data_IF_985760039971
#
_entry.id   IF_985760039971
#
_cell.length_a   1.000
_cell.length_b   1.000
_cell.length_c   1.000
_cell.angle_alpha   90.00
_cell.angle_beta   90.00
_cell.angle_gamma   90.00
#
_symmetry.space_group_name_H-M   'P 1'
#
loop_
_entity.id
_entity.type
_entity.pdbx_description
1 polymer ?
#
# COMPACT_ATOMS: atom_id res chain seq x y z
N UNK A 1 -18.29 32.32 -4.84
CA UNK A 1 -19.43 31.00 -4.33
C UNK A 1 -19.48 30.26 -5.54
N UNK A 2 -18.92 28.67 -4.98
CA UNK A 2 -18.84 27.91 -5.65
C UNK A 2 -20.01 27.56 -6.13
N UNK A 3 -20.66 26.98 -7.40
CA UNK A 3 -21.59 26.55 -8.20
C UNK A 3 -22.53 25.43 -7.27
N UNK A 4 -23.37 25.42 -6.76
CA UNK A 4 -23.79 23.99 -6.00
C UNK A 4 -24.17 23.33 -7.09
N UNK A 5 -23.81 23.03 -8.05
CA UNK A 5 -24.01 21.97 -9.69
C UNK A 5 -22.41 21.19 -9.12
N UNK A 6 -21.29 22.20 -8.95
CA UNK A 6 -20.29 21.55 -8.64
C UNK A 6 -20.00 20.68 -7.75
N UNK A 7 -20.38 20.80 -6.79
CA UNK A 7 -20.18 20.06 -4.99
C UNK A 7 -20.89 19.32 -5.26
N UNK A 8 -21.90 18.95 -5.79
CA UNK A 8 -23.00 17.99 -5.98
C UNK A 8 -22.29 16.87 -6.76
N UNK A 9 -22.11 17.24 -8.28
CA UNK A 9 -21.25 16.43 -8.84
C UNK A 9 -19.85 16.33 -8.15
N UNK A 10 -18.88 16.68 -7.38
CA UNK A 10 -17.98 16.21 -6.72
C UNK A 10 -18.52 15.02 -4.95
N UNK A 11 -19.36 15.56 -4.65
CA UNK A 11 -20.15 14.02 -3.57
C UNK A 11 -19.99 13.04 -4.71
N UNK A 12 -21.04 12.43 -5.39
CA UNK A 12 -21.30 12.24 -6.49
C UNK A 12 -20.24 11.18 -6.91
N UNK A 13 -18.99 11.87 -7.41
CA UNK A 13 -17.67 11.08 -8.07
C UNK A 13 -17.01 10.43 -6.98
N UNK A 14 -16.85 11.49 -5.69
CA UNK A 14 -16.25 11.01 -4.51
C UNK A 14 -16.83 9.28 -3.73
N UNK A 15 -17.97 9.74 -3.90
CA UNK A 15 -19.02 8.10 -3.50
C UNK A 15 -18.93 7.18 -4.34
N UNK A 16 -19.62 7.60 -5.53
CA UNK A 16 -18.67 6.49 -6.35
C UNK A 16 -17.35 6.11 -6.53
N UNK A 17 -16.20 6.58 -6.68
CA UNK A 17 -14.83 6.41 -6.15
C UNK A 17 -14.91 5.45 -4.60
N UNK A 18 -15.53 5.79 -3.87
CA UNK A 18 -15.52 5.01 -2.56
C UNK A 18 -16.36 3.89 -2.75
N UNK A 19 -17.42 3.40 -3.27
CA UNK A 19 -17.85 2.42 -3.57
C UNK A 19 -16.82 1.70 -4.27
N UNK A 20 -16.72 1.97 -5.25
CA UNK A 20 -15.99 1.50 -6.38
C UNK A 20 -14.10 0.98 -5.54
N UNK A 21 -13.90 1.55 -5.26
CA UNK A 21 -12.51 1.04 -4.42
C UNK A 21 -12.85 -0.17 -3.05
N UNK A 22 -14.11 0.45 -2.48
CA UNK A 22 -14.58 -0.97 -1.22
C UNK A 22 -15.12 -2.22 -2.10
N UNK A 23 -15.69 -2.10 -3.14
CA UNK A 23 -15.96 -3.67 -4.34
C UNK A 23 -14.64 -3.84 -4.39
N UNK A 24 -13.58 -3.49 -5.28
CA UNK A 24 -12.57 -3.84 -5.70
C UNK A 24 -11.60 -4.26 -4.58
N UNK A 25 -11.30 -3.90 -3.29
CA UNK A 25 -10.52 -4.13 -1.81
C UNK A 25 -11.37 -5.75 -1.39
N UNK A 26 -12.65 -5.50 -1.63
CA UNK A 26 -13.58 -6.95 -0.87
C UNK A 26 -13.13 -8.26 -2.01
N UNK A 27 -13.07 -7.91 -3.11
CA UNK A 27 -12.36 -8.44 -4.45
C UNK A 27 -11.23 -9.34 -4.21
N UNK A 28 -10.59 -8.48 -3.74
CA UNK A 28 -9.22 -8.66 -4.33
C UNK A 28 -8.37 -9.08 -2.47
N UNK A 29 -9.02 -8.63 -1.80
CA UNK A 29 -9.15 -8.50 -0.07
C UNK A 29 -8.85 -10.43 0.34
N UNK A 30 -8.86 -11.51 -0.52
CA UNK A 30 -8.81 -12.75 -0.34
C UNK A 30 -7.26 -13.52 -0.57
N UNK A 31 -6.68 -12.67 -1.91
CA UNK A 31 -5.67 -12.93 -2.07
C UNK A 31 -4.35 -12.06 -1.54
N UNK A 32 -4.71 -10.87 -0.80
CA UNK A 32 -4.01 -10.32 0.36
C UNK A 32 -3.71 -11.10 1.10
N UNK A 33 -4.64 -12.05 1.85
CA UNK A 33 -4.62 -12.41 2.95
C UNK A 33 -3.47 -14.16 3.03
N UNK A 34 -3.86 -14.38 2.15
CA UNK A 34 -2.89 -15.67 0.93
C UNK A 34 -1.40 -15.01 1.46
N UNK A 35 -1.28 -13.97 0.52
CA UNK A 35 0.09 -13.31 0.36
C UNK A 35 0.37 -13.04 1.82
N UNK A 36 -0.23 -12.06 2.60
CA UNK A 36 0.29 -12.11 3.79
C UNK A 36 0.53 -12.95 4.78
N UNK A 37 -0.26 -14.11 4.95
CA UNK A 37 0.20 -15.38 5.27
C UNK A 37 1.33 -15.99 5.11
N UNK A 38 1.58 -16.22 3.81
CA UNK A 38 2.97 -16.67 3.12
C UNK A 38 3.70 -15.54 3.36
N UNK A 39 4.17 -14.33 3.94
CA UNK A 39 5.07 -13.17 3.96
C UNK A 39 5.27 -13.81 5.29
N UNK A 40 4.38 -14.03 6.13
CA UNK A 40 4.88 -14.18 7.94
C UNK A 40 5.14 -15.59 8.13
N UNK A 41 4.59 -16.57 7.49
CA UNK A 41 5.64 -17.79 7.40
C UNK A 41 6.79 -17.58 7.56
N UNK A 42 7.49 -18.34 8.58
CA UNK A 42 8.92 -18.05 8.80
C UNK A 42 8.91 -19.55 7.96
N UNK A 43 9.63 -19.09 6.64
CA UNK A 43 10.40 -20.41 6.38
C UNK A 43 12.15 -20.36 6.59
N UNK A 44 12.98 -21.36 7.14
CA UNK A 44 14.02 -21.22 7.63
C UNK A 44 15.19 -20.88 6.12
N UNK A 45 15.45 -19.41 5.57
CA UNK A 45 15.57 -18.90 4.58
C UNK A 45 17.06 -18.88 4.36
N UNK A 46 17.99 -19.12 5.77
CA UNK A 46 19.26 -19.12 5.77
C UNK A 46 20.22 -20.71 5.85
N UNK A 47 21.21 -20.76 4.78
CA UNK A 47 21.73 -21.80 5.01
C UNK A 47 22.30 -22.06 6.55
N UNK A 48 22.73 -20.65 7.37
CA UNK A 48 22.91 -20.52 8.59
C UNK A 48 22.14 -21.10 9.72
N UNK A 49 20.58 -21.17 9.54
CA UNK A 49 19.88 -21.70 10.30
C UNK A 49 19.43 -23.26 10.02
N UNK A 50 19.84 -24.07 9.23
CA UNK A 50 20.91 -25.09 8.70
C UNK A 50 21.68 -25.96 9.17
N UNK A 51 22.22 -25.17 9.91
CA UNK A 51 23.99 -25.00 10.67
C UNK A 51 23.01 -25.41 12.28
N UNK A 52 22.49 -25.20 12.77
CA UNK A 52 21.80 -24.98 13.87
C UNK A 52 20.65 -26.36 13.54
N UNK A 53 21.01 -27.62 13.81
CA UNK A 53 19.59 -28.44 13.89
C UNK A 53 19.24 -28.86 14.57
N UNK A 54 20.20 -28.40 16.16
CA UNK A 54 20.07 -29.25 17.47
C UNK A 54 18.70 -27.84 18.12
N UNK A 55 18.86 -26.68 17.91
CA UNK A 55 17.96 -25.51 18.15
C UNK A 55 16.18 -25.31 17.32
N UNK A 56 16.39 -25.50 15.99
CA UNK A 56 15.26 -25.14 15.01
C UNK A 56 14.19 -26.52 14.86
N UNK A 57 13.50 -27.21 15.37
CA UNK A 57 12.35 -28.01 15.15
C UNK A 57 12.08 -28.33 13.47
N UNK A 58 12.34 -29.04 13.00
CA UNK A 58 11.79 -29.34 11.61
C UNK A 58 10.06 -29.11 11.60
N UNK A 59 9.51 -27.54 11.83
CA UNK A 59 8.41 -27.93 11.31
C UNK A 59 8.41 -27.55 9.71
N UNK A 60 7.85 -28.28 9.03
CA UNK A 60 7.87 -28.04 7.62
C UNK A 60 6.70 -26.99 7.85
N UNK A 61 7.42 -26.09 6.41
CA UNK A 61 6.12 -25.25 5.62
C UNK A 61 4.95 -25.08 5.84
N UNK A 62 4.02 -24.05 6.65
CA UNK A 62 2.40 -24.49 6.66
C UNK A 62 1.72 -24.38 5.58
N UNK A 63 2.46 -23.14 4.20
CA UNK A 63 1.85 -22.94 3.42
C UNK A 63 2.60 -23.52 2.13
N UNK A 64 2.76 -24.54 1.57
CA UNK A 64 3.59 -24.60 0.45
C UNK A 64 2.92 -24.49 -1.12
N UNK A 65 1.87 -23.74 -1.24
CA UNK A 65 1.14 -23.45 -2.46
C UNK A 65 0.00 -22.87 -1.88
N UNK A 66 -0.37 -21.96 -3.18
CA UNK A 66 -1.59 -20.81 -2.94
C UNK A 66 -3.08 -21.48 -3.07
N UNK A 67 -3.07 -22.74 -3.81
CA UNK A 67 -4.30 -23.73 -3.61
C UNK A 67 -4.35 -24.26 -2.23
N UNK A 68 -3.00 -25.02 -1.77
CA UNK A 68 -2.72 -25.89 -0.39
C UNK A 68 -3.45 -25.07 0.49
N UNK A 69 -3.18 -23.84 0.56
CA UNK A 69 -3.43 -22.50 1.75
C UNK A 69 -4.81 -22.51 1.44
N UNK A 70 -5.24 -21.89 0.18
CA UNK A 70 -6.84 -21.62 0.53
C UNK A 70 -7.34 -22.43 0.94
N UNK A 71 -7.33 -24.06 0.59
CA UNK A 71 -8.00 -25.26 0.87
C UNK A 71 -7.81 -25.15 2.65
N UNK A 72 -6.37 -24.61 3.56
CA UNK A 72 -6.48 -24.92 4.51
C UNK A 72 -6.75 -23.86 5.28
N UNK A 73 -7.10 -22.48 4.76
CA UNK A 73 -7.83 -21.37 5.70
C UNK A 73 -9.47 -21.56 5.19
N UNK A 74 -9.57 -22.42 3.98
CA UNK A 74 -11.16 -22.55 4.46
C UNK A 74 -11.62 -23.79 5.63
N UNK A 75 -10.87 -24.57 5.22
CA UNK A 75 -11.10 -25.60 6.33
C UNK A 75 -10.71 -25.29 7.68
N UNK A 76 -10.07 -24.63 8.41
CA UNK A 76 -9.40 -23.92 9.65
C UNK A 76 -10.48 -22.97 9.99
N UNK A 77 -10.42 -21.97 9.35
CA UNK A 77 -11.26 -20.78 9.36
C UNK A 77 -12.73 -20.63 8.82
N UNK A 78 -13.37 -21.34 7.86
CA UNK A 78 -14.15 -21.06 7.14
C UNK A 78 -14.20 -19.68 6.06
N UNK A 79 -15.06 -19.43 5.27
CA UNK A 79 -15.01 -18.37 4.14
C UNK A 79 -14.73 -17.01 4.67
N UNK A 80 -14.79 -16.75 5.74
CA UNK A 80 -14.69 -15.66 6.27
C UNK A 80 -13.29 -15.11 6.74
N UNK A 81 -12.52 -16.17 6.68
CA UNK A 81 -11.14 -16.16 6.68
C UNK A 81 -10.00 -15.66 5.85
N UNK A 82 -10.40 -15.60 4.60
CA UNK A 82 -10.45 -14.55 3.52
C UNK A 82 -10.37 -13.35 3.68
N UNK A 83 -11.05 -12.72 4.82
CA UNK A 83 -11.53 -11.36 4.73
C UNK A 83 -10.91 -10.41 6.12
N UNK A 84 -9.74 -11.59 6.68
CA UNK A 84 -9.31 -11.06 8.10
C UNK A 84 -8.48 -9.68 7.58
N UNK A 85 -8.88 -8.32 8.66
CA UNK A 85 -7.92 -7.30 8.18
C UNK A 85 -8.65 -6.55 7.15
N UNK A 86 -9.83 -6.75 6.76
CA UNK A 86 -10.36 -6.41 5.61
C UNK A 86 -11.07 -4.86 6.24
N UNK A 87 -11.52 -5.03 7.23
CA UNK A 87 -12.62 -3.42 8.00
C UNK A 87 -10.71 -2.77 7.93
N UNK A 88 -9.78 -2.66 8.69
CA UNK A 88 -8.67 -1.66 9.31
C UNK A 88 -8.26 -1.06 7.61
N UNK A 89 -7.99 -2.04 6.87
CA UNK A 89 -7.61 -1.98 5.86
C UNK A 89 -8.70 -0.96 4.87
N UNK A 90 -10.05 -0.90 4.62
CA UNK A 90 -10.98 0.34 4.10
C UNK A 90 -10.46 1.47 4.88
N UNK A 91 -10.69 1.02 6.30
CA UNK A 91 -10.48 2.36 7.08
C UNK A 91 -8.91 3.56 7.23
N UNK A 92 -8.44 2.30 6.67
CA UNK A 92 -6.53 2.89 6.35
C UNK A 92 -6.73 4.00 5.08
N UNK A 93 -7.77 3.70 4.44
CA UNK A 93 -7.64 4.58 2.54
C UNK A 93 -8.69 5.67 3.23
N UNK A 94 -9.16 5.97 3.59
CA UNK A 94 -9.23 7.63 3.94
C UNK A 94 -8.23 8.98 4.57
N UNK A 95 -7.77 8.29 6.24
CA UNK A 95 -6.58 8.88 6.21
C UNK A 95 -5.24 9.07 5.69
N UNK A 96 -5.55 7.97 4.65
CA UNK A 96 -3.99 7.93 3.78
C UNK A 96 -3.89 8.95 2.57
N UNK A 97 -5.07 8.57 1.77
CA UNK A 97 -5.41 9.54 0.83
C UNK A 97 -6.01 10.88 0.92
N UNK A 98 -6.54 11.50 2.03
CA UNK A 98 -6.35 12.67 2.43
C UNK A 98 -4.89 13.27 3.27
N UNK A 99 -4.31 12.47 3.93
CA UNK A 99 -2.97 13.13 4.50
C UNK A 99 -1.96 13.43 3.19
N UNK A 100 -1.87 12.12 2.15
CA UNK A 100 -1.08 12.48 1.08
C UNK A 100 -1.76 13.11 0.03
N UNK A 101 -2.87 13.97 -0.13
CA UNK A 101 -3.13 14.88 -1.19
C UNK A 101 -3.14 15.99 -0.23
N UNK A 102 -3.42 16.45 0.70
CA UNK A 102 -2.92 17.42 1.57
C UNK A 102 -1.44 17.72 1.59
N UNK A 103 -0.61 17.06 1.58
CA UNK A 103 1.07 16.99 1.97
C UNK A 103 1.47 17.29 0.42
N UNK A 104 0.65 16.75 -0.41
CA UNK A 104 1.28 16.71 -1.80
C UNK A 104 1.11 18.04 -2.25
N UNK A 105 -0.15 18.73 -2.35
CA UNK A 105 -0.54 20.13 -2.47
C UNK A 105 0.45 21.29 -1.59
N UNK A 106 0.54 20.81 -0.94
CA UNK A 106 1.41 21.99 0.36
C UNK A 106 2.83 21.86 -0.33
N UNK A 107 3.72 20.47 -0.56
CA UNK A 107 4.59 20.37 -1.89
C UNK A 107 4.74 20.99 -2.82
N UNK A 108 3.95 21.14 -4.01
CA UNK A 108 3.89 21.74 -5.15
C UNK A 108 3.52 22.61 -5.00
N UNK A 109 2.89 23.31 -3.78
CA UNK A 109 2.94 25.03 -3.99
C UNK A 109 4.15 25.70 -3.40
N UNK A 110 4.94 24.74 -2.35
CA UNK A 110 5.56 25.29 -1.89
C UNK A 110 6.68 25.49 -3.17
N UNK A 111 6.83 24.45 -3.70
CA UNK A 111 7.63 24.30 -5.12
C UNK A 111 7.36 25.23 -6.46
N UNK A 112 6.57 25.31 -6.30
CA UNK A 112 6.06 26.35 -7.57
C UNK A 112 5.97 28.09 -6.97
N UNK A 113 6.78 27.83 -5.66
CA UNK A 113 7.09 29.13 -5.15
C UNK A 113 5.86 30.71 -5.62
N UNK A 114 5.22 30.52 -4.34
CA UNK A 114 4.33 31.97 -4.14
C UNK A 114 4.18 32.82 -5.50
N UNK A 115 3.94 32.05 -6.69
CA UNK A 115 3.59 32.34 -8.00
C UNK A 115 1.45 31.69 -8.15
N UNK A 116 1.13 32.99 -8.11
CA UNK A 116 -0.42 33.11 -7.98
C UNK A 116 -0.59 33.17 -9.58
N UNK A 117 -0.55 31.71 -10.32
CA UNK A 117 -0.49 32.09 -11.40
C UNK A 117 -1.16 30.72 -12.31
N UNK A 118 -1.95 30.00 -12.27
CA UNK A 118 -2.70 28.82 -13.29
C UNK A 118 -1.65 27.58 -13.93
N UNK A 119 -0.40 27.60 -13.51
CA UNK A 119 0.27 26.72 -14.06
C UNK A 119 0.55 25.39 -12.97
N UNK A 120 -0.40 25.23 -12.37
CA UNK A 120 0.08 23.35 -11.92
C UNK A 120 0.29 22.54 -12.77
N UNK A 121 0.77 22.80 -14.31
CA UNK A 121 1.14 21.25 -14.71
C UNK A 121 2.80 21.62 -15.86
N UNK A 122 3.35 22.67 -15.25
CA UNK A 122 5.16 22.55 -15.37
C UNK A 122 5.85 22.59 -14.37
N UNK A 123 5.92 22.08 -13.19
CA UNK A 123 7.04 21.39 -12.11
C UNK A 123 7.65 20.14 -13.11
N UNK A 124 8.69 20.48 -13.24
CA UNK A 124 9.83 19.11 -13.32
C UNK A 124 9.29 17.64 -13.02
N UNK A 125 9.64 16.91 -13.66
CA UNK A 125 9.09 15.81 -13.13
C UNK A 125 9.61 15.06 -12.10
N UNK A 126 10.94 15.49 -11.70
CA UNK A 126 11.22 15.17 -10.84
C UNK A 126 10.85 15.85 -9.74
N UNK A 127 10.55 17.28 -9.84
CA UNK A 127 10.12 17.28 -8.37
C UNK A 127 8.53 16.87 -7.76
N UNK A 128 7.87 16.97 -9.21
CA UNK A 128 6.42 16.20 -8.75
C UNK A 128 6.46 14.90 -8.00
N UNK A 129 7.73 14.03 -8.53
CA UNK A 129 7.58 12.64 -8.00
C UNK A 129 8.62 12.79 -6.55
N UNK A 130 9.53 13.69 -6.37
CA UNK A 130 9.97 13.93 -5.16
C UNK A 130 9.12 14.51 -4.17
N UNK A 131 8.02 15.46 -4.15
CA UNK A 131 6.57 15.58 -3.40
C UNK A 131 5.85 14.48 -3.64
N UNK A 132 5.38 13.54 -4.45
CA UNK A 132 4.83 12.33 -4.07
C UNK A 132 4.95 11.60 -3.03
N UNK A 133 6.55 10.97 -3.19
CA UNK A 133 7.43 10.46 -2.59
C UNK A 133 7.18 10.76 -1.05
N UNK A 134 7.60 12.34 -0.91
CA UNK A 134 7.50 12.48 0.65
C UNK A 134 6.29 12.47 1.20
N UNK A 135 4.71 13.06 0.16
CA UNK A 135 3.52 12.82 0.86
C UNK A 135 2.93 11.41 0.91
N UNK A 136 3.38 10.99 0.02
CA UNK A 136 3.37 8.80 0.57
C UNK A 136 4.04 8.46 1.89
N UNK A 137 5.05 9.25 2.17
CA UNK A 137 6.50 8.97 3.47
C UNK A 137 5.13 9.37 4.95
N UNK A 138 4.53 10.48 4.53
CA UNK A 138 3.23 11.41 5.24
C UNK A 138 2.51 10.24 5.43
N UNK A 139 1.54 10.13 4.41
CA UNK A 139 0.57 9.54 4.62
C UNK A 139 0.95 8.31 4.80
N UNK A 140 1.72 7.33 4.61
CA UNK A 140 2.29 5.60 5.33
C UNK A 140 2.28 6.08 7.33
N UNK A 141 3.05 7.21 7.47
CA UNK A 141 3.15 7.92 9.25
C UNK A 141 1.87 7.92 9.56
N UNK A 142 1.01 8.67 8.98
CA UNK A 142 -0.05 8.96 9.27
C UNK A 142 -1.67 7.97 9.19
N UNK A 143 -1.13 6.76 8.52
CA UNK A 143 -2.19 5.93 8.32
C UNK A 143 -1.85 4.65 8.69
N UNK A 144 -0.62 4.68 9.59
CA UNK A 144 0.03 2.90 9.87
C UNK A 144 -0.20 2.67 11.24
N UNK A 145 -1.19 3.20 12.04
CA UNK A 145 -1.71 2.37 12.81
C UNK A 145 -3.08 1.50 11.94
N UNK A 146 -3.66 1.55 11.22
CA UNK A 146 -4.62 0.64 10.75
C UNK A 146 -4.30 -0.04 9.51
N UNK A 147 -2.40 0.08 8.83
CA UNK A 147 -2.04 -0.75 8.06
C UNK A 147 -1.35 -2.01 9.37
N UNK A 148 -1.13 -1.61 10.58
CA UNK A 148 -0.62 -2.61 11.18
C UNK A 148 -1.69 -3.63 11.98
N UNK A 149 -2.68 -2.92 12.19
CA UNK A 149 -4.22 -3.56 12.62
C UNK A 149 -4.73 -4.64 11.88
N UNK A 150 -4.63 -3.91 10.39
CA UNK A 150 -4.58 -4.94 8.56
C UNK A 150 -3.53 -6.32 8.59
N UNK A 151 -2.64 -6.02 8.54
CA UNK A 151 -1.66 -7.42 8.77
C UNK A 151 -1.28 -7.99 9.98
N UNK A 152 -1.72 -7.79 11.47
CA UNK A 152 -1.92 -8.60 12.51
C UNK A 152 -2.74 -9.34 12.38
N UNK A 153 -4.19 -8.99 11.83
CA UNK A 153 -5.65 -9.55 11.57
C UNK A 153 -5.53 -10.43 10.51
N UNK A 154 -4.96 -10.26 9.46
CA UNK A 154 -5.09 -10.70 8.43
C UNK A 154 -3.49 -11.87 8.30
N UNK A 155 -2.59 -11.84 9.23
CA UNK A 155 -1.71 -12.58 9.61
C UNK A 155 -2.17 -14.06 10.61
N UNK A 156 -2.76 -13.62 11.52
CA UNK A 156 -3.33 -14.79 12.20
C UNK A 156 -4.20 -15.78 11.83
N UNK A 157 -3.85 -17.15 12.15
CA UNK A 157 -4.43 -18.26 11.76
C UNK A 157 -5.04 -18.86 13.69
N UNK A 158 -5.82 -20.50 13.24
CA UNK A 158 -5.73 -20.68 14.25
C UNK A 158 -5.08 -21.30 15.14
N UNK A 159 -5.18 -21.23 16.81
CA UNK A 159 -6.41 -20.27 17.34
C UNK A 159 -6.33 -18.91 17.25
N UNK A 160 -7.29 -18.20 16.91
CA UNK A 160 -7.22 -16.68 17.04
C UNK A 160 -6.83 -16.18 18.31
N UNK A 161 -5.67 -15.19 17.85
CA UNK A 161 -5.41 -14.41 19.46
C UNK A 161 -6.25 -13.23 19.42
N UNK A 162 -6.70 -12.80 18.50
CA UNK A 162 -7.17 -11.01 18.45
C UNK A 162 -8.43 -11.68 17.82
N UNK A 163 -9.57 -11.69 18.26
CA UNK A 163 -11.26 -11.78 17.42
C UNK A 163 -11.44 -10.80 16.66
N UNK A 164 -11.42 -9.37 17.39
CA UNK A 164 -11.70 -7.95 16.66
C UNK A 164 -10.64 -6.94 16.59
N UNK A 165 -10.72 -6.26 15.63
CA UNK A 165 -9.60 -4.96 15.35
C UNK A 165 -9.93 -4.34 16.68
N UNK A 166 -10.85 -4.08 17.63
CA UNK A 166 -10.52 -3.05 18.59
C UNK A 166 -10.15 -3.88 19.57
N UNK A 167 -9.73 -5.45 19.93
CA UNK A 167 -9.02 -5.91 20.79
C UNK A 167 -7.99 -6.25 20.45
N UNK A 168 -7.35 -6.06 19.45
CA UNK A 168 -5.93 -6.54 18.81
C UNK A 168 -5.71 -4.37 19.42
N UNK A 169 -6.08 -3.62 19.04
CA UNK A 169 -6.06 -1.89 19.31
C UNK A 169 -5.53 -2.03 20.31
N UNK A 170 -6.21 -2.34 21.21
CA UNK A 170 -6.60 -1.85 22.84
C UNK A 170 -5.60 -2.81 23.72
N UNK A 171 -5.17 -4.27 23.02
CA UNK A 171 -4.37 -4.76 23.51
C UNK A 171 -2.70 -4.31 23.26
N UNK A 172 -2.53 -4.45 22.03
CA UNK A 172 -1.29 -3.54 21.74
C UNK A 172 -1.02 -2.44 22.60
N UNK A 173 -1.84 -1.61 22.52
CA UNK A 173 -1.85 -0.05 23.68
C UNK A 173 -1.35 -0.45 24.83
N UNK A 174 -2.32 -1.14 25.31
CA UNK A 174 -1.77 -1.38 26.48
C UNK A 174 -0.43 -2.24 27.33
N UNK A 175 -0.36 -2.99 26.20
CA UNK A 175 1.27 -3.58 25.82
C UNK A 175 2.47 -3.68 25.93
N UNK A 176 2.02 -3.19 24.51
CA UNK A 176 3.79 -2.05 23.87
C UNK A 176 3.47 -0.15 24.05
N UNK A 177 2.58 0.33 24.35
CA UNK A 177 2.05 1.50 24.75
C UNK A 177 1.93 1.99 23.01
N UNK A 178 1.93 3.50 23.09
CA UNK A 178 1.85 4.23 21.77
C UNK A 178 2.74 3.42 20.54
N UNK A 179 4.11 3.31 20.84
CA UNK A 179 4.94 3.07 19.85
C UNK A 179 4.66 1.73 19.47
N UNK A 180 4.09 0.51 20.00
CA UNK A 180 3.61 -0.48 19.76
C UNK A 180 2.92 -0.50 17.94
N UNK A 181 2.24 0.64 17.75
CA UNK A 181 1.13 0.72 16.83
C UNK A 181 2.47 1.23 15.71
N UNK A 182 3.50 1.57 15.63
CA UNK A 182 4.45 1.66 15.04
C UNK A 182 5.55 0.83 14.85
N UNK A 183 5.65 0.04 15.42
CA UNK A 183 6.25 -1.19 15.22
C UNK A 183 6.44 -1.64 13.48
N UNK A 184 7.59 -0.89 13.02
CA UNK A 184 7.83 -1.91 11.71
C UNK A 184 7.83 -0.56 10.69
N UNK A 185 7.50 0.49 11.22
CA UNK A 185 7.67 1.73 10.45
C UNK A 185 8.75 2.23 9.48
N UNK A 186 10.21 1.84 10.04
CA UNK A 186 11.13 2.29 9.60
C UNK A 186 11.42 1.76 8.19
N UNK A 187 11.19 -0.13 8.19
CA UNK A 187 11.59 -0.91 7.16
C UNK A 187 10.84 0.02 5.88
N UNK A 188 9.18 0.14 6.25
CA UNK A 188 8.32 0.61 5.12
C UNK A 188 8.92 1.89 4.70
N UNK A 189 9.13 2.87 5.59
CA UNK A 189 10.09 4.19 4.94
C UNK A 189 11.02 4.26 4.17
N UNK A 190 11.81 3.03 4.52
CA UNK A 190 13.23 2.73 3.60
C UNK A 190 12.75 2.21 2.42
N UNK A 191 11.87 1.31 2.17
CA UNK A 191 11.37 0.98 0.89
C UNK A 191 10.71 1.63 0.34
N UNK A 192 10.56 2.65 0.48
CA UNK A 192 10.29 4.45 -0.48
C UNK A 192 11.18 4.39 -1.34
N UNK A 193 12.10 4.71 -0.68
CA UNK A 193 13.27 5.67 -1.22
C UNK A 193 13.90 4.54 -2.87
N UNK A 194 14.35 3.21 -2.28
CA UNK A 194 14.47 2.52 -3.67
C UNK A 194 13.59 1.95 -4.74
N UNK A 195 12.48 2.22 -4.09
CA UNK A 195 10.78 2.04 -5.04
C UNK A 195 10.82 3.15 -5.96
N UNK A 196 11.33 4.41 -5.47
CA UNK A 196 10.97 5.15 -5.88
C UNK A 196 12.02 5.70 -7.18
N UNK A 197 13.56 5.59 -6.74
CA UNK A 197 14.20 5.06 -7.57
C UNK A 197 14.03 4.84 -8.91
N UNK A 198 13.94 3.20 -8.60
CA UNK A 198 13.30 2.10 -9.28
C UNK A 198 12.38 2.35 -10.83
N UNK A 199 11.20 3.06 -10.24
CA UNK A 199 10.04 3.92 -10.70
C UNK A 199 10.71 4.56 -11.23
N UNK A 200 11.26 5.64 -11.90
CA UNK A 200 11.67 6.90 -11.48
C UNK A 200 12.85 6.51 -13.06
N UNK A 201 13.66 5.56 -12.54
CA UNK A 201 15.15 5.55 -13.74
C UNK A 201 14.21 4.46 -14.51
N UNK A 202 13.70 3.28 -14.82
CA UNK A 202 12.63 2.64 -15.13
C UNK A 202 11.54 3.12 -16.20
N UNK A 203 11.18 4.37 -15.82
CA UNK A 203 10.20 5.31 -16.48
C UNK A 203 11.02 6.21 -17.57
N UNK A 204 12.33 6.51 -17.12
CA UNK A 204 12.79 7.80 -17.67
C UNK A 204 13.50 6.81 -19.12
N UNK A 205 14.12 5.88 -18.77
CA UNK A 205 14.54 4.51 -19.83
C UNK A 205 13.91 4.22 -20.81
N UNK A 206 12.37 3.97 -20.25
CA UNK A 206 11.16 3.67 -21.30
C UNK A 206 11.08 4.77 -22.11
N UNK A 207 10.44 5.68 -21.21
CA UNK A 207 10.37 7.38 -22.09
C UNK A 207 11.24 7.49 -23.27
N UNK A 208 12.24 7.00 -23.23
CA UNK A 208 13.49 7.94 -24.00
C UNK A 208 13.80 6.49 -25.10
N UNK A 209 13.49 5.19 -24.74
CA UNK A 209 13.11 4.63 -25.73
C UNK A 209 12.55 4.46 -26.39
N UNK A 210 11.30 4.87 -26.49
CA UNK A 210 9.97 4.74 -27.26
C UNK A 210 10.05 6.03 -28.03
N UNK A 211 10.29 7.61 -27.13
CA UNK A 211 10.65 8.51 -28.24
C UNK A 211 11.50 8.57 -29.04
N UNK A 212 12.80 7.89 -28.44
CA UNK A 212 13.96 7.56 -29.76
C UNK A 212 13.03 6.92 -31.24
N UNK A 213 12.75 5.32 -30.65
CA UNK A 213 12.22 4.48 -31.68
C UNK A 213 10.68 5.08 -32.61
N UNK A 214 9.77 5.97 -32.13
CA UNK A 214 8.85 6.00 -32.57
C UNK A 214 8.93 7.77 -33.22
N UNK A 215 9.96 8.87 -33.02
CA UNK A 215 10.31 9.98 -34.25
C UNK A 215 10.79 9.29 -35.39
N UNK A 216 11.18 8.73 -35.81
CA UNK A 216 10.86 8.15 -36.67
C UNK A 216 10.37 8.36 -37.96
N UNK A 217 9.27 7.52 -37.55
CA UNK A 217 8.03 7.39 -38.30
C UNK A 217 7.13 8.89 -38.69
N UNK A 218 6.99 9.85 -37.34
CA UNK A 218 6.16 10.76 -37.47
C UNK A 218 7.00 11.70 -38.97
N UNK A 219 8.04 11.68 -39.06
CA UNK A 219 8.76 12.81 -40.16
C UNK A 219 8.37 12.42 -41.16
N UNK A 220 8.09 10.99 -41.50
CA UNK A 220 7.96 10.60 -43.25
C UNK A 220 6.64 11.09 -43.77
N UNK A 221 5.48 10.56 -43.22
CA UNK A 221 4.00 10.72 -42.86
C UNK A 221 3.57 12.43 -43.23
N UNK A 222 4.80 13.47 -43.24
CA UNK A 222 4.53 15.21 -43.97
C UNK A 222 4.93 15.35 -45.26
N UNK A 223 5.59 14.35 -45.83
CA UNK A 223 6.08 14.12 -47.49
C UNK A 223 5.32 13.48 -48.65
N UNK A 224 3.72 13.31 -48.42
CA UNK A 224 3.08 13.30 -49.60
C UNK A 224 1.98 13.81 -49.42
#
# INVERSE_FOLDING_TARGET
MEEPSQVKRAIIDSSAGAISGGISRTVTSPLDVIKIRFQVQLEPTSSWALLRKDLVLTAPSKYTGMLQASKDILREEGFKGFWRGNVPALLMVMPYTAIQFTVLHKLKTLASGSSKTENHTNLSPYLSYVSGALAGCAATVGSYPFDLLRTILASQGEPKVYPNMRSAFMDIIQTRGFQGMYAGLSPTLVEIVPYAGLQFGTYDTFKRWTSVKFQPFYLISNFY
#
